data_IF_975195256693
#
_entry.id   IF_975195256693
#
_cell.length_a   1.000
_cell.length_b   1.000
_cell.length_c   1.000
_cell.angle_alpha   90.00
_cell.angle_beta   90.00
_cell.angle_gamma   90.00
#
_symmetry.space_group_name_H-M   'P 1'
#
loop_
_entity.id
_entity.type
_entity.pdbx_description
1 polymer ?
#
# COMPACT_ATOMS: atom_id res chain seq x y z
N UNK A 1 -30.20 12.13 2.81
CA UNK A 1 -30.16 11.99 1.47
C UNK A 1 -29.77 10.67 0.96
N UNK A 2 -30.75 10.02 -0.15
CA UNK A 2 -30.40 8.56 -0.60
C UNK A 2 -29.24 8.49 -1.38
N UNK A 3 -28.60 7.77 -1.05
CA UNK A 3 -27.14 7.63 -2.14
C UNK A 3 -27.84 7.41 -3.58
N UNK A 4 -27.09 7.73 -4.64
CA UNK A 4 -27.70 7.47 -5.97
C UNK A 4 -27.19 5.76 -6.72
N UNK A 5 -25.87 5.82 -5.67
CA UNK A 5 -25.60 4.63 -5.98
C UNK A 5 -24.45 4.04 -4.14
N UNK A 6 -24.12 2.99 -5.12
CA UNK A 6 -23.06 2.63 -3.36
C UNK A 6 -21.79 2.17 -4.17
N UNK A 7 -20.90 2.67 -3.77
CA UNK A 7 -19.38 2.06 -4.54
C UNK A 7 -18.58 0.96 -3.43
N UNK A 8 -18.37 -0.06 -3.80
CA UNK A 8 -17.62 -0.91 -2.35
C UNK A 8 -16.61 -1.77 -3.40
N UNK A 9 -15.41 -1.87 -2.86
CA UNK A 9 -14.29 -2.76 -3.44
C UNK A 9 -14.45 -4.22 -3.85
N UNK A 10 -14.21 -4.61 -4.66
CA UNK A 10 -14.68 -6.01 -5.04
C UNK A 10 -14.08 -7.19 -4.35
N UNK A 11 -13.35 -7.25 -3.23
CA UNK A 11 -12.60 -8.04 -2.61
C UNK A 11 -13.28 -8.18 -1.60
N UNK A 12 -14.07 -6.74 -0.62
CA UNK A 12 -14.77 -6.62 0.53
C UNK A 12 -16.32 -7.41 0.24
N UNK A 13 -16.06 -6.70 -1.32
CA UNK A 13 -18.01 -7.31 -1.64
C UNK A 13 -17.97 -9.16 -1.75
N UNK A 14 -16.81 -9.94 -1.52
CA UNK A 14 -16.24 -11.09 -1.90
C UNK A 14 -16.74 -11.81 -0.55
N UNK A 15 -16.25 -10.88 0.26
CA UNK A 15 -16.83 -11.27 2.21
C UNK A 15 -18.17 -11.04 2.70
N UNK A 16 -18.25 -10.32 2.00
CA UNK A 16 -20.07 -9.99 2.55
C UNK A 16 -20.67 -11.19 2.27
N UNK A 17 -21.81 -11.07 3.30
CA UNK A 17 -22.90 -12.01 3.55
C UNK A 17 -23.94 -11.70 2.15
N UNK A 18 -24.30 -12.45 1.64
CA UNK A 18 -25.30 -12.89 0.72
C UNK A 18 -26.58 -11.64 1.28
N UNK A 19 -26.99 -11.70 2.70
CA UNK A 19 -28.05 -10.86 3.35
C UNK A 19 -27.78 -9.24 3.11
N UNK A 20 -26.69 -8.85 3.49
CA UNK A 20 -26.48 -7.61 3.32
C UNK A 20 -25.63 -7.19 2.12
N UNK A 21 -25.27 -7.55 1.09
CA UNK A 21 -25.06 -7.37 -0.03
C UNK A 21 -26.69 -7.08 -0.74
N UNK A 22 -27.63 -8.06 -0.76
CA UNK A 22 -29.03 -7.74 -1.02
C UNK A 22 -29.86 -6.49 -0.37
N UNK A 23 -29.34 -6.31 1.12
CA UNK A 23 -30.12 -5.03 1.27
C UNK A 23 -29.36 -3.80 0.84
N UNK A 24 -27.85 -3.76 0.21
CA UNK A 24 -27.52 -2.53 -0.05
C UNK A 24 -27.77 -2.61 -1.76
N UNK A 25 -28.10 -3.56 -2.16
CA UNK A 25 -28.95 -3.41 -3.60
C UNK A 25 -30.28 -2.56 -3.63
N UNK A 26 -30.87 -2.71 -2.26
CA UNK A 26 -32.17 -2.21 -1.89
C UNK A 26 -32.14 -0.43 -2.29
N UNK A 27 -31.11 -0.25 -1.26
CA UNK A 27 -30.77 1.10 -1.02
C UNK A 27 -30.16 1.70 -2.32
N UNK A 28 -29.82 1.51 -2.98
CA UNK A 28 -29.13 2.24 -4.40
C UNK A 28 -28.40 0.74 -5.07
N UNK A 29 -27.92 1.23 -6.68
CA UNK A 29 -27.30 0.46 -7.52
C UNK A 29 -25.92 0.47 -6.68
N UNK A 30 -25.58 -0.72 -6.66
CA UNK A 30 -24.21 -1.28 -6.07
C UNK A 30 -23.61 -1.52 -7.21
N UNK A 31 -22.34 -0.88 -7.18
CA UNK A 31 -20.80 -0.92 -7.89
C UNK A 31 -19.92 -1.41 -7.18
N UNK A 32 -19.43 -2.58 -8.09
CA UNK A 32 -18.02 -3.37 -7.27
C UNK A 32 -16.64 -3.08 -8.42
N UNK A 33 -15.61 -2.68 -7.82
CA UNK A 33 -14.38 -2.47 -8.57
C UNK A 33 -13.27 -2.86 -8.03
N UNK A 34 -11.85 -3.40 -8.10
CA UNK A 34 -10.87 -3.39 -7.46
C UNK A 34 -11.06 -1.90 -7.26
N UNK A 35 -10.57 -1.29 -6.13
CA UNK A 35 -10.31 -0.18 -5.96
C UNK A 35 -8.67 0.18 -5.14
N UNK A 36 -7.99 0.44 -5.80
CA UNK A 36 -6.52 0.78 -5.34
C UNK A 36 -6.57 2.24 -4.25
N UNK A 37 -6.62 1.40 -2.96
CA UNK A 37 -6.00 2.19 -2.03
C UNK A 37 -4.48 2.02 -1.92
N UNK A 38 -3.87 3.23 -1.70
CA UNK A 38 -2.25 2.98 -1.39
C UNK A 38 -1.84 1.54 -0.63
N UNK A 39 -2.68 1.59 0.85
CA UNK A 39 -2.57 0.98 1.95
C UNK A 39 -2.55 -0.29 1.26
N UNK A 40 -3.58 -0.95 0.13
CA UNK A 40 -3.92 -2.36 -0.02
C UNK A 40 -3.08 -3.12 -1.14
N UNK A 41 -2.72 -2.15 -2.54
CA UNK A 41 -1.74 -2.87 -3.40
C UNK A 41 -0.69 -3.00 -2.31
N UNK A 42 -0.38 -1.85 -1.04
CA UNK A 42 0.75 -2.37 -0.30
C UNK A 42 0.96 -3.63 0.26
N UNK A 43 -0.23 -3.92 1.23
CA UNK A 43 -0.51 -5.36 1.61
C UNK A 43 -0.04 -6.66 1.06
N UNK A 44 -0.82 -6.51 -0.67
CA UNK A 44 -0.22 -7.42 -1.74
C UNK A 44 0.88 -7.83 -2.04
N UNK A 45 1.91 -6.93 -1.99
CA UNK A 45 3.19 -6.83 -1.72
C UNK A 45 3.93 -6.76 -0.95
N UNK A 46 3.42 -7.55 0.39
CA UNK A 46 4.39 -7.78 1.64
C UNK A 46 4.87 -6.86 2.05
N UNK A 47 4.22 -5.57 2.50
CA UNK A 47 4.54 -4.56 3.09
C UNK A 47 3.88 -4.68 3.73
N UNK A 48 4.68 -4.00 5.67
CA UNK A 48 3.75 -3.72 7.19
C UNK A 48 2.93 -2.36 6.85
N UNK A 49 3.25 -1.33 6.25
CA UNK A 49 2.97 -0.01 6.03
C UNK A 49 3.79 1.05 5.13
N UNK A 50 2.88 2.06 4.50
CA UNK A 50 3.33 2.68 3.50
C UNK A 50 3.08 4.56 3.84
N UNK A 51 4.25 4.98 3.73
CA UNK A 51 4.28 6.47 4.17
C UNK A 51 4.34 7.46 3.11
N UNK A 52 3.43 8.85 2.63
CA UNK A 52 3.88 9.60 2.02
C UNK A 52 4.48 10.84 2.13
N UNK A 53 6.11 11.17 1.60
CA UNK A 53 6.78 11.95 2.04
C UNK A 53 6.04 13.43 1.73
N UNK A 54 5.94 14.69 2.55
CA UNK A 54 6.45 14.42 3.85
C UNK A 54 5.91 13.35 4.61
N UNK A 55 6.67 13.00 5.72
CA UNK A 55 6.26 12.62 7.15
C UNK A 55 7.02 12.76 8.12
N UNK A 56 6.18 12.93 9.60
CA UNK A 56 6.30 13.69 10.71
C UNK A 56 6.48 12.46 11.38
N UNK A 57 7.70 13.15 12.43
CA UNK A 57 8.02 12.00 13.46
C UNK A 57 6.75 11.57 14.39
N UNK A 58 5.52 11.64 14.32
CA UNK A 58 4.40 11.14 14.82
C UNK A 58 3.90 10.24 14.48
N UNK A 59 3.73 10.13 13.04
CA UNK A 59 3.57 9.09 12.08
C UNK A 59 4.15 8.30 11.31
N UNK A 60 5.40 8.44 11.74
CA UNK A 60 6.51 7.16 11.40
C UNK A 60 6.18 6.69 13.02
N UNK A 61 6.65 7.22 14.30
CA UNK A 61 6.33 6.54 15.23
C UNK A 61 4.79 5.20 15.50
N UNK A 62 3.62 5.99 15.20
CA UNK A 62 2.69 5.56 14.69
C UNK A 62 2.61 4.45 13.66
N UNK A 63 3.28 4.29 13.19
CA UNK A 63 3.97 3.15 11.70
C UNK A 63 4.61 2.14 12.50
N UNK A 64 5.18 2.76 12.98
CA UNK A 64 6.59 1.59 14.07
C UNK A 64 6.07 0.80 15.21
N UNK A 65 4.72 1.85 16.04
CA UNK A 65 3.99 1.03 16.97
C UNK A 65 2.53 0.05 16.46
N UNK A 66 2.56 0.05 15.33
CA UNK A 66 1.62 -1.18 14.57
C UNK A 66 2.22 -2.30 14.18
N UNK A 67 3.45 -2.37 14.27
CA UNK A 67 4.12 -3.29 14.27
C UNK A 67 4.21 -4.09 15.34
N UNK A 68 3.37 -5.44 15.28
CA UNK A 68 3.51 -6.91 15.81
C UNK A 68 4.25 -7.34 16.67
N UNK A 69 5.74 -6.44 16.40
CA UNK A 69 6.50 -7.25 17.39
C UNK A 69 7.64 -6.21 17.80
N UNK A 70 8.72 -6.32 18.60
CA UNK A 70 9.63 -5.90 19.55
C UNK A 70 10.65 -5.18 18.26
N UNK A 71 10.94 -3.75 18.24
CA UNK A 71 12.09 -3.36 17.44
C UNK A 71 12.72 -2.76 18.34
N UNK A 72 14.33 -3.44 17.93
CA UNK A 72 15.50 -2.91 18.28
C UNK A 72 16.43 -2.38 17.31
N UNK A 73 16.34 -3.00 16.04
CA UNK A 73 17.49 -2.48 15.08
C UNK A 73 16.47 -2.16 13.89
N UNK A 74 16.72 -0.60 13.02
CA UNK A 74 15.84 -0.31 12.35
C UNK A 74 17.03 -0.18 11.05
N UNK A 75 16.83 -0.57 10.09
CA UNK A 75 17.61 -0.03 8.81
C UNK A 75 16.82 0.80 7.70
N UNK A 76 17.67 1.99 7.75
CA UNK A 76 16.58 3.31 6.82
C UNK A 76 17.90 2.65 5.17
N UNK A 77 16.90 3.03 4.15
CA UNK A 77 17.22 2.74 3.15
C UNK A 77 16.52 4.27 1.96
N UNK A 78 17.40 4.91 1.75
CA UNK A 78 17.04 5.60 0.91
C UNK A 78 18.15 6.30 0.13
N UNK A 79 18.15 6.94 -1.09
CA UNK A 79 19.50 7.01 -1.97
C UNK A 79 19.24 8.75 -1.54
N UNK A 80 18.67 9.64 -0.85
CA UNK A 80 18.72 10.57 -0.80
C UNK A 80 19.21 10.69 1.23
N UNK A 81 20.49 11.11 1.27
CA UNK A 81 21.00 11.30 2.33
C UNK A 81 20.54 12.24 3.30
N UNK A 82 20.14 13.26 2.81
CA UNK A 82 19.31 14.17 3.94
C UNK A 82 17.84 13.93 4.68
N UNK A 83 16.83 12.65 3.62
CA UNK A 83 16.26 11.75 4.07
C UNK A 83 16.69 11.21 4.90
N UNK A 84 17.80 9.93 4.44
CA UNK A 84 18.35 8.82 5.90
C UNK A 84 18.49 9.86 6.66
N UNK A 85 19.20 10.80 6.94
CA UNK A 85 19.75 11.92 7.99
C UNK A 85 18.14 11.95 8.78
N UNK A 86 17.22 12.52 8.46
CA UNK A 86 15.97 13.23 8.98
C UNK A 86 15.49 12.09 9.73
N UNK A 87 15.15 10.71 9.28
CA UNK A 87 14.66 9.43 9.97
C UNK A 87 15.48 9.34 11.02
N UNK A 88 16.99 8.88 10.74
CA UNK A 88 17.45 8.73 11.81
C UNK A 88 17.29 9.77 12.90
N UNK A 89 17.02 10.89 12.63
CA UNK A 89 16.70 12.15 13.77
C UNK A 89 15.89 11.52 14.42
N UNK A 90 14.86 11.71 13.85
CA UNK A 90 13.36 11.07 14.24
C UNK A 90 13.30 10.09 15.26
N UNK A 91 13.88 8.77 14.59
CA UNK A 91 14.13 7.49 15.56
C UNK A 91 14.49 7.97 16.83
N UNK A 92 15.45 8.41 16.57
CA UNK A 92 16.81 8.31 17.95
C UNK A 92 15.65 9.27 18.95
N UNK A 93 14.93 10.23 18.44
CA UNK A 93 14.30 11.31 19.25
C UNK A 93 13.42 10.33 19.87
N UNK A 94 12.69 9.22 19.64
CA UNK A 94 11.86 8.58 19.95
C UNK A 94 12.15 7.70 21.46
N UNK A 95 13.49 7.02 20.42
CA UNK A 95 14.08 6.12 22.24
C UNK A 95 15.46 5.69 21.94
N UNK A 96 16.31 6.36 22.70
CA UNK A 96 17.69 5.80 22.75
C UNK A 96 17.75 4.18 22.86
N UNK A 97 17.37 3.61 23.11
CA UNK A 97 17.06 1.73 22.73
C UNK A 97 17.25 1.99 21.13
N UNK A 98 16.41 2.16 20.11
CA UNK A 98 17.15 2.17 19.10
C UNK A 98 18.29 2.06 18.32
N UNK A 99 18.63 1.30 17.36
CA UNK A 99 19.44 1.04 17.13
C UNK A 99 19.58 1.16 15.29
N UNK A 100 19.92 2.61 15.28
CA UNK A 100 19.35 2.65 13.66
C UNK A 100 20.79 2.42 12.96
N UNK A 101 20.79 1.60 11.43
CA UNK A 101 21.42 1.80 10.33
C UNK A 101 21.38 2.40 9.05
N UNK A 102 21.70 2.66 8.51
CA UNK A 102 21.42 3.86 7.48
C UNK A 102 22.64 3.05 6.22
N UNK A 103 22.13 2.90 4.76
CA UNK A 103 22.15 2.58 3.62
C UNK A 103 21.21 3.66 2.78
N UNK A 104 22.60 4.36 1.47
CA UNK A 104 22.23 5.14 1.22
C UNK A 104 21.91 4.84 -0.58
N UNK A 105 21.01 3.60 -0.88
CA UNK A 105 20.94 2.88 -2.07
C UNK A 105 20.42 1.80 -1.91
N UNK A 106 19.84 1.27 -2.36
CA UNK A 106 19.50 -0.03 -2.57
C UNK A 106 20.39 -1.39 -2.43
N UNK A 107 21.46 -1.20 -3.22
CA UNK A 107 22.59 -2.22 -3.37
C UNK A 107 22.95 -2.20 -2.09
N UNK A 108 23.28 -0.96 -1.29
CA UNK A 108 23.94 -1.34 -0.04
C UNK A 108 22.62 -1.60 1.04
N UNK A 109 21.80 -1.33 1.13
CA UNK A 109 20.58 -1.49 1.94
C UNK A 109 20.06 -3.42 1.79
N UNK A 110 20.33 -3.94 0.59
CA UNK A 110 20.51 -5.03 0.68
C UNK A 110 21.40 -5.87 1.16
N UNK A 111 22.63 -5.42 0.99
CA UNK A 111 23.83 -6.07 1.58
C UNK A 111 23.96 -6.11 3.17
N UNK A 112 23.68 -4.73 3.56
CA UNK A 112 23.27 -4.89 4.94
C UNK A 112 22.72 -5.56 5.57
N UNK A 113 21.34 -6.17 5.04
CA UNK A 113 19.93 -6.39 5.63
C UNK A 113 20.54 -8.01 5.37
N UNK A 114 21.95 -8.75 4.39
CA UNK A 114 21.61 -10.16 4.16
C UNK A 114 23.23 -9.76 5.65
N UNK A 115 24.15 -9.53 5.33
CA UNK A 115 25.22 -9.38 6.96
C UNK A 115 24.33 -9.94 7.92
N UNK A 116 23.51 -8.59 8.51
CA UNK A 116 22.70 -8.64 9.89
C UNK A 116 21.26 -8.36 9.66
N UNK A 117 20.38 -9.06 9.66
CA UNK A 117 18.59 -8.60 9.26
C UNK A 117 18.37 -7.91 10.64
N UNK A 118 17.74 -6.80 10.02
CA UNK A 118 17.02 -5.52 11.12
C UNK A 118 15.83 -6.37 11.56
N UNK A 119 15.92 -5.47 12.51
CA UNK A 119 13.54 -6.20 12.60
C UNK A 119 12.90 -5.46 12.12
N UNK A 120 13.11 -4.39 11.30
CA UNK A 120 12.27 -3.57 10.72
C UNK A 120 13.25 -2.82 9.10
N UNK A 121 12.69 -2.10 8.30
CA UNK A 121 13.28 -1.60 7.20
C UNK A 121 12.34 -0.34 6.80
N UNK A 122 12.61 0.44 6.45
CA UNK A 122 12.24 1.81 6.09
C UNK A 122 13.13 2.12 4.65
N UNK A 123 12.07 1.59 3.58
CA UNK A 123 12.50 1.61 2.26
C UNK A 123 12.26 2.70 1.49
N UNK A 124 12.67 3.64 0.95
CA UNK A 124 12.25 4.06 -0.40
C UNK A 124 12.64 3.26 -1.56
N UNK A 125 11.15 3.86 -2.66
CA UNK A 125 10.31 2.98 -3.12
C UNK A 125 11.53 3.70 -4.71
N UNK A 126 11.63 4.53 -4.82
CA UNK A 126 12.67 5.11 -6.16
C UNK A 126 13.99 5.50 -5.76
N UNK A 127 14.87 4.00 -5.90
CA UNK A 127 16.43 4.67 -5.79
C UNK A 127 16.79 4.70 -7.90
N UNK A 128 17.91 5.16 -7.76
CA UNK A 128 18.45 4.93 -9.11
C UNK A 128 19.64 3.22 -9.39
N UNK A 129 19.20 2.68 -8.71
CA UNK A 129 20.34 1.51 -8.65
C UNK A 129 19.50 0.59 -8.49
N UNK A 130 18.32 0.29 -7.78
CA UNK A 130 17.57 -0.76 -7.27
C UNK A 130 16.94 -0.34 -6.28
N UNK A 131 15.39 -0.42 -7.29
CA UNK A 131 14.49 0.08 -6.98
C UNK A 131 13.69 -0.89 -5.14
N UNK A 132 12.82 -0.21 -5.07
CA UNK A 132 11.89 -0.67 -3.34
C UNK A 132 11.51 -1.98 -4.19
N UNK A 133 11.09 -2.26 -4.69
CA UNK A 133 10.07 -3.60 -5.41
C UNK A 133 10.47 -4.62 -5.79
N UNK A 134 12.33 -4.42 -6.20
CA UNK A 134 13.06 -5.26 -6.68
C UNK A 134 13.37 -5.60 -5.36
N UNK A 135 13.75 -5.41 -4.27
CA UNK A 135 14.26 -5.68 -3.02
C UNK A 135 12.88 -5.84 -1.97
N UNK A 136 12.08 -5.85 -2.22
CA UNK A 136 10.93 -6.80 -1.28
C UNK A 136 11.11 -8.18 -2.02
N UNK A 137 11.39 -8.05 -3.51
CA UNK A 137 11.11 -9.72 -4.10
C UNK A 137 12.14 -10.83 -3.69
N UNK A 138 13.22 -9.86 -3.84
CA UNK A 138 14.31 -10.71 -3.43
C UNK A 138 14.10 -11.05 -1.53
N UNK A 139 13.73 -9.87 -1.03
CA UNK A 139 13.83 -10.23 0.67
C UNK A 139 12.80 -11.32 0.78
N UNK A 140 11.62 -11.81 -0.17
CA UNK A 140 10.60 -12.96 0.16
C UNK A 140 11.35 -14.08 -0.43
N UNK A 141 12.82 -13.88 -0.87
CA UNK A 141 13.18 -15.36 -1.78
C UNK A 141 14.33 -15.69 -0.64
N UNK A 142 14.75 -14.88 -0.01
CA UNK A 142 16.07 -15.45 1.36
C UNK A 142 15.23 -15.34 2.43
N UNK A 143 15.23 -16.68 3.18
CA UNK A 143 14.42 -17.16 4.56
C UNK A 143 14.23 -16.65 5.85
N UNK A 144 15.42 -15.62 6.04
CA UNK A 144 16.41 -14.91 7.01
C UNK A 144 15.46 -13.53 6.96
N UNK A 145 14.88 -12.77 5.65
CA UNK A 145 14.32 -11.53 5.28
C UNK A 145 12.49 -11.54 5.11
N UNK A 146 12.68 -12.86 4.71
CA UNK A 146 11.51 -12.78 4.28
C UNK A 146 10.05 -12.36 4.97
N UNK A 147 10.23 -12.35 6.19
CA UNK A 147 9.42 -12.42 7.22
C UNK A 147 9.39 -11.05 8.10
N UNK A 148 10.66 -9.88 7.47
CA UNK A 148 11.24 -8.72 7.78
C UNK A 148 9.52 -7.62 7.95
N UNK A 149 9.30 -6.93 8.46
CA UNK A 149 8.40 -6.36 8.61
C UNK A 149 9.12 -4.66 7.40
N UNK A 150 8.62 -4.75 6.69
CA UNK A 150 9.20 -3.36 5.67
C UNK A 150 7.87 -1.80 5.68
N UNK A 151 8.09 -0.70 6.26
CA UNK A 151 7.63 0.28 6.23
C UNK A 151 8.07 1.23 4.73
N UNK A 152 7.31 1.34 4.15
CA UNK A 152 7.58 2.08 3.07
C UNK A 152 7.15 3.38 2.68
N UNK A 153 8.19 4.26 2.23
CA UNK A 153 8.56 5.82 2.65
C UNK A 153 8.58 6.55 1.13
N UNK A 154 7.58 6.98 0.26
CA UNK A 154 8.13 7.54 -0.73
C UNK A 154 7.37 8.91 -0.95
N UNK A 155 7.75 9.85 -2.64
CA UNK A 155 7.53 11.30 -2.61
C UNK A 155 6.01 10.91 -3.18
N UNK A 156 5.78 9.50 -4.05
CA UNK A 156 4.78 8.99 -4.24
C UNK A 156 3.05 8.49 -3.46
N UNK A 157 2.30 8.59 -4.31
CA UNK A 157 1.45 7.49 -3.55
C UNK A 157 1.37 6.33 -4.21
N UNK A 158 1.21 5.32 -3.06
CA UNK A 158 0.60 3.72 -3.33
C UNK A 158 0.07 3.52 -4.47
N UNK A 159 -0.84 4.12 -5.05
CA UNK A 159 -1.71 3.88 -5.87
C UNK A 159 -0.97 4.25 -7.39
N UNK A 160 -0.18 5.56 -7.45
CA UNK A 160 0.21 6.21 -8.24
C UNK A 160 1.49 5.60 -8.64
N UNK A 161 2.53 4.61 -7.86
CA UNK A 161 3.24 3.74 -8.06
C UNK A 161 3.29 2.05 -8.32
N UNK A 162 1.83 2.11 -8.41
CA UNK A 162 1.66 0.62 -8.89
C UNK A 162 0.17 0.40 -9.75
N UNK A 163 -0.04 2.01 -10.03
CA UNK A 163 -1.43 2.23 -10.96
C UNK A 163 -1.33 1.31 -12.22
N UNK A 164 0.11 1.27 -12.71
CA UNK A 164 -0.27 0.27 -14.12
C UNK A 164 -0.11 -0.73 -14.45
N UNK A 165 -0.94 -1.71 -12.76
CA UNK A 165 -0.94 -3.18 -12.90
C UNK A 165 -2.27 -3.59 -12.81
N UNK A 166 -3.38 -2.72 -12.37
CA UNK A 166 -4.79 -3.42 -11.52
C UNK A 166 -5.21 -3.75 -13.01
N UNK A 167 -5.67 -5.04 -13.42
CA UNK A 167 -6.05 -6.00 -13.85
C UNK A 167 -7.57 -6.17 -12.90
N UNK A 168 -8.95 -5.78 -13.81
CA UNK A 168 -10.06 -6.40 -13.00
C UNK A 168 -11.33 -6.29 -13.43
N UNK A 169 -12.77 -6.60 -13.06
CA UNK A 169 -13.78 -6.70 -13.78
C UNK A 169 -14.48 -5.19 -12.41
N UNK A 170 -15.25 -4.39 -13.55
CA UNK A 170 -15.95 -3.32 -12.81
C UNK A 170 -17.82 -4.25 -13.10
N UNK A 171 -18.29 -4.27 -11.58
CA UNK A 171 -19.64 -4.50 -12.43
C UNK A 171 -20.22 -4.05 -11.72
N UNK A 172 -21.84 -3.98 -11.87
CA UNK A 172 -22.99 -3.22 -11.32
C UNK A 172 -23.81 -4.05 -11.12
N UNK A 173 -24.71 -3.62 -9.84
CA UNK A 173 -25.91 -4.86 -9.53
C UNK A 173 -26.77 -3.90 -9.24
N UNK A 174 -28.20 -4.02 -9.39
CA UNK A 174 -29.46 -3.75 -9.10
C UNK A 174 -30.29 -4.18 -8.98
N UNK A 175 -31.03 -4.03 -7.45
CA UNK A 175 -32.19 -5.03 -7.57
C UNK A 175 -32.90 -5.81 -7.95
N UNK A 176 -33.55 -5.35 -9.48
CA UNK A 176 -34.47 -5.67 -10.17
C UNK A 176 -34.00 -5.45 -11.25
N UNK A 177 -32.95 -5.95 -11.62
CA UNK A 177 -31.70 -6.03 -12.74
C UNK A 177 -32.31 -4.06 -13.58
N UNK A 178 -31.50 -4.60 -14.90
CA UNK A 178 -31.35 -3.40 -15.55
C UNK A 178 -32.50 -3.19 -16.98
N UNK A 179 -33.10 -2.02 -17.20
CA UNK A 179 -33.62 -2.44 -18.94
C UNK A 179 -32.54 -1.81 -19.77
N UNK A 180 -33.10 -2.63 -21.04
CA UNK A 180 -32.24 -2.79 -21.64
C UNK A 180 -31.15 -1.46 -22.17
N UNK A 181 -32.46 -0.32 -22.44
CA UNK A 181 -32.56 1.08 -22.63
C UNK A 181 -31.35 1.60 -21.39
N UNK A 182 -31.62 1.30 -20.34
CA UNK A 182 -30.46 1.57 -19.12
C UNK A 182 -29.37 1.25 -19.34
N UNK A 183 -28.58 0.01 -19.91
CA UNK A 183 -27.75 -0.08 -20.11
C UNK A 183 -27.11 0.14 -21.41
N UNK A 184 -27.94 0.86 -21.99
CA UNK A 184 -27.45 1.42 -23.41
C UNK A 184 -26.95 2.47 -23.04
N UNK A 185 -27.53 3.59 -22.14
CA UNK A 185 -26.86 4.53 -21.64
C UNK A 185 -25.51 4.68 -20.78
N UNK A 186 -25.36 3.66 -19.79
CA UNK A 186 -24.50 3.49 -19.36
C UNK A 186 -23.15 2.69 -19.82
N UNK A 187 -23.54 2.25 -20.46
CA UNK A 187 -22.43 1.88 -21.33
C UNK A 187 -21.67 2.87 -22.71
N UNK A 188 -22.90 3.74 -23.16
CA UNK A 188 -22.55 5.01 -24.00
C UNK A 188 -22.04 6.24 -22.76
N UNK A 189 -22.00 6.29 -22.13
CA UNK A 189 -21.31 6.84 -20.79
C UNK A 189 -20.47 7.28 -20.80
N UNK A 190 -19.91 5.59 -20.29
CA UNK A 190 -18.17 4.96 -19.80
C UNK A 190 -17.69 5.16 -21.03
N UNK A 191 -17.96 4.63 -22.57
CA UNK A 191 -17.17 4.63 -23.44
C UNK A 191 -16.68 6.20 -23.98
N UNK A 192 -17.85 6.98 -23.62
CA UNK A 192 -17.52 8.48 -24.07
C UNK A 192 -16.51 9.17 -23.30
N UNK A 193 -16.53 8.76 -22.01
CA UNK A 193 -15.49 9.17 -20.66
C UNK A 193 -13.81 8.28 -20.54
N UNK A 194 -14.20 7.36 -21.51
CA UNK A 194 -12.66 6.27 -21.58
C UNK A 194 -11.44 7.19 -22.56
N UNK A 195 -12.38 7.48 -23.87
CA UNK A 195 -11.17 8.46 -24.94
C UNK A 195 -10.66 9.39 -24.41
#
# INVERSE_FOLDING_TARGET
VRPSAIVIDSKYDQQLEASVRDQLCEIAPLITCPMPSGRRIMQNLGVSDYLVKPVTQQVLQEAINRLAQPIKSILIVDDDQEIVRLFSRMIQAMSDQYIVRKAYGGVEGMALMQIQPPDVVLLDLLMPDIDGLTILERMKTIPKLADIPVIMISARGASESVASSIQGTLSVKKQNGFQPIELVHCIEDIVENLN
#
